data_IF_263667029449
#
_entry.id   IF_263667029449
#
_cell.length_a   1.000
_cell.length_b   1.000
_cell.length_c   1.000
_cell.angle_alpha   90.00
_cell.angle_beta   90.00
_cell.angle_gamma   90.00
#
_symmetry.space_group_name_H-M   'P 1'
#
loop_
_entity.id
_entity.type
_entity.pdbx_description
1 polymer ?
#
# COMPACT_ATOMS: atom_id res chain seq x y z
N UNK A 1 -8.25 -8.90 -33.38
CA UNK A 1 -8.47 -9.97 -32.27
C UNK A 1 -8.43 -9.52 -30.51
N UNK A 2 -9.72 -9.84 -30.36
CA UNK A 2 -10.62 -8.95 -29.22
C UNK A 2 -9.87 -9.37 -27.85
N UNK A 3 -10.37 -8.69 -26.87
CA UNK A 3 -9.88 -8.65 -25.68
C UNK A 3 -9.54 -9.99 -24.75
N UNK A 4 -10.94 -10.63 -25.19
CA UNK A 4 -11.19 -12.26 -24.78
C UNK A 4 -10.35 -13.01 -25.14
N UNK A 5 -10.30 -13.07 -26.61
CA UNK A 5 -9.40 -14.13 -27.69
C UNK A 5 -7.73 -13.84 -27.11
N UNK A 6 -7.43 -12.57 -26.55
CA UNK A 6 -5.99 -12.12 -26.05
C UNK A 6 -5.83 -12.96 -25.38
N UNK A 7 -6.53 -12.88 -24.08
CA UNK A 7 -6.75 -13.22 -22.93
C UNK A 7 -6.44 -15.07 -22.59
N UNK A 8 -7.21 -15.66 -24.06
CA UNK A 8 -7.58 -16.79 -24.17
C UNK A 8 -6.17 -17.68 -24.88
N UNK A 9 -5.58 -16.68 -25.46
CA UNK A 9 -4.39 -17.24 -26.16
C UNK A 9 -2.93 -17.12 -25.31
N UNK A 10 -3.03 -16.24 -24.18
CA UNK A 10 -2.19 -15.54 -23.60
C UNK A 10 -2.22 -16.32 -22.25
N UNK A 11 -3.15 -16.46 -21.53
CA UNK A 11 -3.90 -17.04 -20.05
C UNK A 11 -4.44 -18.20 -19.99
N UNK A 12 -4.78 -18.34 -21.29
CA UNK A 12 -5.55 -19.77 -21.17
C UNK A 12 -7.09 -19.79 -20.64
N UNK A 13 -7.61 -18.59 -20.79
CA UNK A 13 -9.09 -17.93 -20.39
C UNK A 13 -9.72 -17.15 -20.38
N UNK A 14 -10.61 -16.91 -21.10
CA UNK A 14 -11.66 -15.85 -21.71
C UNK A 14 -12.39 -14.74 -20.21
N UNK A 15 -12.15 -15.64 -19.14
CA UNK A 15 -12.95 -14.95 -17.86
C UNK A 15 -11.87 -14.03 -16.89
N UNK A 16 -11.88 -12.54 -17.10
CA UNK A 16 -10.97 -11.44 -16.77
C UNK A 16 -10.74 -11.90 -15.41
N UNK A 17 -11.64 -12.30 -14.26
CA UNK A 17 -11.63 -12.26 -12.81
C UNK A 17 -10.33 -13.25 -12.79
N UNK A 18 -10.26 -14.57 -13.65
CA UNK A 18 -9.56 -15.59 -13.47
C UNK A 18 -7.76 -15.45 -14.27
N UNK A 19 -7.69 -14.39 -15.20
CA UNK A 19 -6.64 -13.75 -15.50
C UNK A 19 -5.93 -13.10 -13.91
N UNK A 20 -6.96 -12.29 -13.55
CA UNK A 20 -6.47 -11.77 -11.81
C UNK A 20 -6.40 -12.68 -10.94
N UNK A 21 -6.71 -13.94 -10.97
CA UNK A 21 -6.81 -14.89 -10.60
C UNK A 21 -7.43 -14.28 -8.93
N UNK A 22 -8.58 -14.12 -9.21
CA UNK A 22 -9.72 -13.46 -8.35
C UNK A 22 -11.19 -14.25 -8.82
N UNK A 23 -11.88 -13.71 -7.52
CA UNK A 23 -13.92 -13.97 -8.06
C UNK A 23 -14.13 -13.07 -8.81
N UNK A 24 -15.17 -13.55 -9.32
CA UNK A 24 -16.17 -12.22 -9.78
C UNK A 24 -16.57 -11.10 -8.84
N UNK A 25 -16.72 -11.04 -7.61
CA UNK A 25 -16.91 -11.21 -6.56
C UNK A 25 -16.30 -9.85 -5.81
N UNK A 26 -14.91 -10.04 -6.06
CA UNK A 26 -13.91 -9.42 -5.86
C UNK A 26 -14.40 -7.61 -5.38
N UNK A 27 -13.80 -6.92 -4.75
CA UNK A 27 -14.22 -5.62 -4.50
C UNK A 27 -12.73 -5.22 -5.33
N UNK A 28 -12.66 -3.81 -5.25
CA UNK A 28 -11.74 -3.01 -6.04
C UNK A 28 -10.21 -3.34 -5.84
N UNK A 29 -10.17 -3.22 -4.39
CA UNK A 29 -9.19 -3.32 -3.48
C UNK A 29 -7.92 -5.22 -4.25
N UNK A 30 -9.42 -5.55 -4.28
CA UNK A 30 -8.69 -7.47 -4.31
C UNK A 30 -8.33 -7.35 -6.30
N UNK A 31 -9.48 -6.68 -7.12
CA UNK A 31 -9.12 -6.77 -8.07
C UNK A 31 -7.37 -5.98 -8.55
N UNK A 32 -7.03 -4.73 -8.01
CA UNK A 32 -5.83 -3.89 -7.67
C UNK A 32 -4.64 -4.89 -7.34
N UNK A 33 -5.13 -5.79 -6.03
CA UNK A 33 -3.91 -7.16 -5.67
C UNK A 33 -3.49 -8.03 -6.81
N UNK A 34 -4.51 -8.36 -7.16
CA UNK A 34 -4.61 -9.38 -8.28
C UNK A 34 -4.15 -9.16 -9.43
N UNK A 35 -4.13 -7.90 -10.31
CA UNK A 35 -3.59 -7.15 -11.25
C UNK A 35 -1.88 -6.91 -10.74
N UNK A 36 -1.33 -6.44 -9.48
CA UNK A 36 -0.27 -6.15 -9.02
C UNK A 36 0.49 -7.93 -8.52
N UNK A 37 0.14 -8.77 -8.47
CA UNK A 37 0.60 -10.00 -8.10
C UNK A 37 0.69 -10.47 -9.40
N UNK A 38 0.10 -10.46 -10.64
CA UNK A 38 0.31 -10.78 -12.00
C UNK A 38 0.95 -10.21 -12.95
N UNK A 39 1.09 -9.30 -12.62
CA UNK A 39 1.68 -8.01 -13.75
C UNK A 39 3.65 -8.27 -13.21
N UNK A 40 3.39 -8.70 -11.74
CA UNK A 40 4.77 -9.24 -11.13
C UNK A 40 5.43 -10.06 -11.65
N UNK A 41 4.60 -11.37 -12.35
CA UNK A 41 5.05 -12.40 -13.04
C UNK A 41 5.26 -12.03 -14.28
N UNK A 42 4.54 -11.04 -15.32
CA UNK A 42 4.87 -10.95 -16.79
C UNK A 42 5.52 -9.30 -17.40
N UNK A 43 6.17 -9.58 -15.98
CA UNK A 43 6.34 -7.35 -16.07
C UNK A 43 8.32 -7.76 -16.95
N UNK A 44 8.32 -7.19 -17.70
CA UNK A 44 9.32 -7.50 -18.76
C UNK A 44 11.16 -7.15 -18.00
N UNK A 45 11.03 -6.41 -16.97
CA UNK A 45 12.08 -6.14 -16.07
C UNK A 45 12.86 -7.58 -15.48
N UNK A 46 11.67 -8.69 -15.39
CA UNK A 46 12.05 -9.99 -14.55
C UNK A 46 12.37 -11.07 -15.38
N UNK A 47 12.35 -11.08 -16.97
CA UNK A 47 12.81 -11.74 -17.77
C UNK A 47 14.37 -11.71 -18.78
N UNK A 48 14.53 -12.88 -19.72
CA UNK A 48 15.84 -12.57 -19.72
C UNK A 48 15.42 -12.00 -21.24
N UNK A 49 16.55 -11.41 -22.31
CA UNK A 49 16.83 -10.54 -23.06
C UNK A 49 15.18 -11.42 -24.50
N UNK A 50 15.69 -12.45 -24.43
CA UNK A 50 14.85 -13.36 -25.50
C UNK A 50 13.34 -13.82 -25.34
N UNK A 51 12.91 -13.27 -24.03
CA UNK A 51 11.35 -13.26 -23.37
C UNK A 51 10.95 -11.88 -23.19
N UNK A 52 11.61 -11.23 -23.80
CA UNK A 52 10.92 -9.69 -23.01
C UNK A 52 9.89 -9.16 -24.22
N UNK A 53 9.65 -9.64 -25.49
CA UNK A 53 9.17 -9.96 -25.87
C UNK A 53 7.49 -9.96 -25.86
N UNK A 54 7.76 -11.30 -25.48
CA UNK A 54 6.59 -12.47 -24.91
C UNK A 54 5.79 -11.52 -23.76
N UNK A 55 6.67 -11.34 -22.49
CA UNK A 55 6.21 -10.78 -21.16
C UNK A 55 5.55 -9.18 -21.42
N UNK A 56 6.35 -8.48 -22.83
CA UNK A 56 5.27 -6.98 -22.75
C UNK A 56 4.27 -7.10 -23.46
N UNK A 57 4.13 -8.34 -24.30
CA UNK A 57 3.16 -8.81 -24.78
C UNK A 57 1.67 -9.09 -23.52
N UNK A 58 2.34 -10.20 -22.91
CA UNK A 58 1.36 -10.37 -22.06
C UNK A 58 0.81 -9.10 -20.68
N UNK A 59 2.07 -8.38 -20.49
CA UNK A 59 1.93 -7.34 -19.79
C UNK A 59 0.84 -6.30 -20.06
N UNK A 60 0.83 -6.26 -21.57
CA UNK A 60 0.22 -5.01 -21.79
C UNK A 60 -1.27 -5.83 -21.57
N UNK A 61 -1.57 -6.98 -22.77
CA UNK A 61 -2.77 -7.45 -22.40
C UNK A 61 -3.65 -7.77 -20.89
N UNK A 62 -2.91 -7.80 -19.93
CA UNK A 62 -3.34 -7.69 -18.51
C UNK A 62 -3.37 -6.47 -17.87
N UNK A 63 -2.59 -5.32 -18.88
CA UNK A 63 -3.05 -4.11 -18.20
C UNK A 63 -4.45 -3.82 -18.76
N UNK A 64 -4.92 -3.94 -19.85
CA UNK A 64 -6.22 -4.06 -20.40
C UNK A 64 -7.18 -4.81 -19.63
N UNK A 65 -6.80 -6.11 -19.19
CA UNK A 65 -8.07 -6.47 -18.47
C UNK A 65 -8.17 -5.68 -16.97
N UNK A 66 -7.14 -5.29 -16.75
CA UNK A 66 -7.04 -4.63 -15.22
C UNK A 66 -8.16 -2.84 -15.49
N UNK A 67 -7.65 -2.26 -16.82
CA UNK A 67 -8.29 -1.18 -16.93
C UNK A 67 -10.37 -1.31 -16.86
N UNK A 68 -10.61 -2.67 -17.81
CA UNK A 68 -11.58 -3.41 -17.54
C UNK A 68 -12.38 -3.34 -16.70
N UNK A 69 -11.86 -4.07 -15.48
CA UNK A 69 -12.29 -4.97 -14.17
C UNK A 69 -12.11 -3.63 -13.03
N UNK A 70 -11.10 -2.33 -13.14
CA UNK A 70 -11.06 -1.59 -11.91
C UNK A 70 -11.72 -0.62 -12.62
N UNK A 71 -12.44 0.05 -13.66
CA UNK A 71 -13.57 0.97 -14.17
C UNK A 71 -14.98 0.06 -14.16
N UNK A 72 -15.48 1.03 -12.84
CA UNK A 72 -17.06 0.18 -13.09
C UNK A 72 -18.13 0.18 -13.75
N UNK A 73 -18.09 0.98 -15.00
CA UNK A 73 -18.94 1.11 -15.93
C UNK A 73 -18.56 0.02 -16.95
N UNK A 74 -17.63 -0.19 -17.27
CA UNK A 74 -16.71 -1.15 -18.12
C UNK A 74 -17.17 -2.92 -17.44
N UNK A 75 -16.51 -2.88 -15.64
CA UNK A 75 -17.06 -4.18 -15.39
C UNK A 75 -18.50 -4.23 -15.22
N UNK A 76 -19.73 -3.63 -14.98
CA UNK A 76 -21.16 -3.79 -15.24
C UNK A 76 -21.10 -4.54 -16.51
N UNK A 77 -20.79 -3.24 -17.36
CA UNK A 77 -21.02 -4.16 -18.91
C UNK A 77 -20.13 -5.42 -18.71
N UNK A 78 -19.53 -5.34 -18.89
CA UNK A 78 -18.70 -7.03 -18.89
C UNK A 78 -19.10 -8.10 -18.33
N UNK A 79 -19.68 -7.56 -16.79
CA UNK A 79 -20.52 -8.61 -16.29
C UNK A 79 -22.41 -8.89 -16.01
N UNK A 80 -22.50 -8.09 -17.23
CA UNK A 80 -24.37 -8.26 -17.45
C UNK A 80 -24.12 -8.97 -18.68
N UNK A 81 -23.14 -8.64 -19.72
CA UNK A 81 -22.93 -8.78 -21.25
C UNK A 81 -22.10 -10.29 -21.49
N UNK A 82 -20.90 -10.36 -20.36
CA UNK A 82 -19.78 -11.26 -20.75
C UNK A 82 -19.07 -10.26 -22.04
N UNK A 83 -18.86 -9.35 -22.40
CA UNK A 83 -18.45 -9.17 -23.33
C UNK A 83 -17.50 -8.00 -22.93
N UNK A 84 -16.55 -7.28 -23.89
CA UNK A 84 -15.66 -6.05 -23.48
C UNK A 84 -15.98 -5.52 -24.90
N UNK A 85 -16.08 -4.01 -24.75
CA UNK A 85 -15.98 -2.82 -25.61
C UNK A 85 -14.90 -2.46 -26.21
N UNK A 86 -14.70 -3.07 -27.12
CA UNK A 86 -13.22 -2.69 -27.79
C UNK A 86 -12.68 -1.22 -28.05
N UNK A 87 -13.97 -0.57 -28.35
CA UNK A 87 -13.99 0.85 -28.75
C UNK A 87 -13.78 2.03 -27.94
N UNK A 88 -14.05 1.08 -26.31
CA UNK A 88 -14.02 2.04 -25.83
C UNK A 88 -12.57 2.82 -25.54
N UNK A 89 -12.59 4.04 -25.30
CA UNK A 89 -11.29 5.12 -24.50
C UNK A 89 -10.69 4.61 -23.64
N UNK A 90 -11.24 3.70 -22.39
CA UNK A 90 -10.75 2.96 -21.50
C UNK A 90 -9.30 1.65 -22.16
N UNK A 91 -9.71 1.14 -23.55
CA UNK A 91 -9.06 0.24 -24.18
C UNK A 91 -7.75 1.14 -25.15
N UNK A 92 -8.26 1.98 -25.26
CA UNK A 92 -7.05 3.12 -26.78
C UNK A 92 -5.60 2.41 -26.52
N UNK A 93 -5.27 2.34 -27.76
CA UNK A 93 -3.62 1.36 -27.89
C UNK A 93 -2.81 2.32 -27.76
N UNK A 94 -3.07 3.28 -27.51
CA UNK A 94 -1.99 4.10 -26.98
C UNK A 94 -1.00 4.28 -25.05
N UNK A 95 -2.02 3.50 -24.71
CA UNK A 95 -1.70 3.86 -23.39
C UNK A 95 -0.52 3.14 -22.95
N UNK A 96 0.79 3.40 -22.73
CA UNK A 96 1.54 3.18 -22.10
C UNK A 96 1.57 2.57 -21.03
N UNK A 97 0.93 1.22 -20.66
CA UNK A 97 0.84 0.27 -19.85
C UNK A 97 1.88 0.34 -18.53
N UNK A 98 3.11 0.32 -18.70
CA UNK A 98 4.58 0.47 -18.01
C UNK A 98 4.59 1.62 -16.92
N UNK A 99 4.50 2.60 -17.92
CA UNK A 99 4.48 4.05 -16.92
C UNK A 99 3.14 4.21 -16.59
N UNK A 100 1.81 3.78 -16.55
CA UNK A 100 0.94 3.46 -15.69
C UNK A 100 1.27 2.33 -14.66
N UNK A 101 1.43 1.43 -14.97
CA UNK A 101 1.61 0.50 -13.51
C UNK A 101 2.85 1.04 -12.84
N UNK A 102 3.99 1.84 -13.25
CA UNK A 102 4.54 2.73 -12.18
C UNK A 102 4.20 3.81 -11.22
N UNK A 103 3.40 4.30 -12.11
CA UNK A 103 2.63 5.24 -10.98
C UNK A 103 1.72 4.61 -10.46
N UNK A 104 1.34 3.47 -10.41
CA UNK A 104 0.04 2.96 -9.88
C UNK A 104 0.55 2.28 -8.39
N UNK A 105 2.33 1.58 -9.17
CA UNK A 105 3.04 0.67 -8.04
C UNK A 105 4.30 1.16 -7.85
N UNK A 106 4.49 2.14 -7.26
CA UNK A 106 6.03 3.43 -7.17
C UNK A 106 6.29 2.44 -6.36
N UNK A 107 7.56 1.52 -6.49
CA UNK A 107 8.55 0.96 -6.06
C UNK A 107 9.31 1.43 -4.63
N UNK A 108 8.42 0.90 -3.61
CA UNK A 108 8.63 2.18 -2.22
C UNK A 108 10.38 1.77 -1.95
N UNK A 109 11.25 2.15 -2.33
CA UNK A 109 12.55 1.91 -1.80
C UNK A 109 13.28 2.29 -0.30
N UNK A 110 14.08 1.72 -0.09
CA UNK A 110 14.47 2.01 1.28
C UNK A 110 14.76 3.45 1.52
N UNK A 111 15.20 4.11 0.41
CA UNK A 111 15.44 5.54 0.69
C UNK A 111 14.25 6.06 0.34
N UNK A 112 13.11 5.73 0.14
CA UNK A 112 11.61 6.59 0.34
C UNK A 112 11.39 6.14 1.69
N UNK A 113 11.64 5.58 2.43
CA UNK A 113 11.48 5.34 4.01
C UNK A 113 12.41 6.24 4.93
N UNK A 114 13.61 6.40 4.51
CA UNK A 114 14.62 6.89 5.14
C UNK A 114 14.06 8.49 4.65
N UNK A 115 13.86 9.00 3.67
CA UNK A 115 13.56 9.90 3.07
C UNK A 115 12.25 10.53 4.24
N UNK A 116 11.24 10.02 4.07
CA UNK A 116 9.88 10.20 4.97
C UNK A 116 10.32 10.14 6.17
N UNK A 117 11.12 8.93 6.90
CA UNK A 117 11.72 9.58 8.28
C UNK A 117 12.11 10.73 8.89
N UNK A 118 12.91 10.76 8.12
CA UNK A 118 14.19 12.48 8.10
C UNK A 118 12.97 13.63 8.04
N UNK A 119 11.86 13.34 7.34
CA UNK A 119 10.85 14.27 7.54
C UNK A 119 9.83 14.14 8.34
N UNK A 120 9.40 13.06 8.68
CA UNK A 120 8.55 13.12 9.76
C UNK A 120 9.22 13.70 11.12
N UNK A 121 10.29 12.91 11.47
CA UNK A 121 10.91 13.32 12.96
C UNK A 121 11.23 14.32 12.79
N UNK A 122 10.44 15.19 14.03
CA UNK A 122 10.62 16.18 14.70
C UNK A 122 9.88 17.55 14.32
N UNK A 123 8.92 16.87 12.95
CA UNK A 123 7.84 17.28 12.21
C UNK A 123 6.80 18.16 13.51
N UNK A 124 5.79 19.12 12.85
CA UNK A 124 4.57 19.06 13.52
C UNK A 124 3.80 18.19 13.57
N UNK A 125 3.32 17.58 12.44
CA UNK A 125 3.04 16.28 12.34
C UNK A 125 3.35 15.49 13.53
N UNK A 126 4.45 15.00 14.10
CA UNK A 126 5.28 14.05 14.76
C UNK A 126 4.40 14.65 16.25
N UNK A 127 4.74 15.48 16.46
CA UNK A 127 4.44 16.48 17.41
C UNK A 127 3.13 16.19 17.70
N UNK A 128 1.91 16.25 16.50
CA UNK A 128 0.18 15.96 16.42
C UNK A 128 0.08 15.03 16.53
N UNK A 129 0.93 13.64 16.27
CA UNK A 129 0.45 12.43 16.60
C UNK A 129 0.97 12.05 17.27
N UNK A 130 1.93 12.08 17.99
CA UNK A 130 2.34 11.88 19.97
C UNK A 130 1.11 11.84 20.41
N UNK A 131 0.71 13.61 20.27
CA UNK A 131 -0.64 13.96 21.42
C UNK A 131 -1.69 13.52 21.10
N UNK A 132 -2.10 13.09 19.76
CA UNK A 132 -2.72 11.96 19.63
C UNK A 132 -3.33 10.89 20.29
N UNK A 133 -1.96 10.25 19.92
CA UNK A 133 -1.61 8.57 20.31
C UNK A 133 -2.28 8.73 22.06
N UNK A 134 -1.16 9.97 22.66
CA UNK A 134 -1.12 10.10 24.24
C UNK A 134 -2.66 10.00 24.63
N UNK A 135 -3.64 11.26 24.05
CA UNK A 135 -5.09 11.30 24.65
C UNK A 135 -5.99 10.25 25.09
N UNK A 136 -5.57 9.34 22.98
CA UNK A 136 -6.30 8.27 22.75
C UNK A 136 -6.12 6.65 23.37
N UNK A 137 -4.66 6.38 24.07
CA UNK A 137 -4.15 5.57 24.87
C UNK A 137 -3.90 6.11 26.22
N UNK A 138 -4.92 7.81 26.90
CA UNK A 138 -4.49 8.40 28.07
C UNK A 138 -3.36 7.83 28.84
N UNK A 139 -2.18 7.84 27.90
CA UNK A 139 -0.84 8.20 28.53
C UNK A 139 0.01 6.72 28.54
N UNK A 140 -1.03 5.68 28.40
CA UNK A 140 -0.32 4.45 28.29
C UNK A 140 1.10 4.42 27.04
N UNK A 141 1.72 4.14 27.49
CA UNK A 141 3.57 4.54 26.50
C UNK A 141 3.71 3.38 26.18
N UNK A 142 2.95 1.78 26.12
CA UNK A 142 3.13 0.79 25.45
C UNK A 142 2.74 0.82 23.98
N UNK A 143 1.17 1.48 24.40
CA UNK A 143 0.39 1.47 23.09
C UNK A 143 0.95 2.83 22.36
N UNK A 144 1.03 3.54 22.42
CA UNK A 144 1.71 4.94 21.78
C UNK A 144 3.02 4.76 21.05
N UNK A 145 3.73 3.90 21.68
CA UNK A 145 5.08 3.48 21.26
C UNK A 145 4.56 2.49 20.24
N UNK A 146 3.88 1.63 20.30
CA UNK A 146 3.10 0.90 19.35
C UNK A 146 2.61 1.31 18.15
N UNK A 147 1.61 2.84 18.25
CA UNK A 147 0.92 3.49 16.93
C UNK A 147 2.07 4.36 16.49
N UNK A 148 2.49 5.02 16.80
CA UNK A 148 3.30 6.48 16.49
C UNK A 148 4.05 6.03 15.45
N UNK A 149 4.18 6.35 14.25
CA UNK A 149 4.99 6.25 13.13
C UNK A 149 6.21 6.44 13.53
N UNK A 150 7.18 5.68 12.51
CA UNK A 150 8.55 5.87 12.24
C UNK A 150 9.24 5.93 13.93
N UNK A 151 9.13 5.41 15.18
CA UNK A 151 9.52 5.24 16.36
C UNK A 151 9.93 3.75 16.96
N UNK A 152 11.27 3.51 17.12
CA UNK A 152 11.66 2.61 17.95
C UNK A 152 11.98 2.96 19.25
N UNK A 153 11.77 1.34 20.41
CA UNK A 153 11.80 1.28 22.00
C UNK A 153 13.01 1.88 22.19
N UNK A 154 14.15 1.99 21.34
CA UNK A 154 15.07 3.10 21.88
C UNK A 154 14.64 4.16 21.82
N UNK A 155 14.22 4.81 21.05
CA UNK A 155 13.78 6.26 20.94
C UNK A 155 12.63 6.95 22.31
N UNK A 156 12.02 5.83 22.64
CA UNK A 156 11.27 5.78 24.01
C UNK A 156 11.41 7.45 24.68
N UNK A 157 12.69 7.67 25.66
CA UNK A 157 13.27 9.13 26.07
C UNK A 157 12.68 10.50 24.82
N UNK A 158 12.90 10.52 24.06
CA UNK A 158 12.43 11.62 22.55
C UNK A 158 10.95 11.54 22.68
N UNK A 159 10.12 10.31 22.72
CA UNK A 159 8.77 10.67 23.03
C UNK A 159 8.43 11.00 23.77
N UNK A 160 8.77 11.09 25.26
CA UNK A 160 8.76 11.10 26.58
C UNK A 160 8.59 12.68 26.79
N UNK A 161 10.07 13.20 26.42
CA UNK A 161 10.04 14.61 25.85
C UNK A 161 8.92 15.48 25.34
N UNK A 162 8.81 14.99 24.08
CA UNK A 162 7.69 15.53 23.26
C UNK A 162 6.49 15.50 24.03
N UNK A 163 5.83 14.58 24.78
CA UNK A 163 4.56 14.75 25.36
C UNK A 163 4.81 15.10 27.25
N UNK A 164 5.80 15.17 27.44
CA UNK A 164 6.32 16.08 28.80
C UNK A 164 6.43 17.58 28.32
N UNK A 165 7.15 17.69 27.44
CA UNK A 165 6.56 19.40 26.88
C UNK A 165 5.35 20.13 26.48
N UNK A 166 4.26 19.14 25.75
CA UNK A 166 2.71 19.03 25.66
C UNK A 166 2.08 19.30 27.24
N UNK A 167 2.33 18.00 28.08
CA UNK A 167 2.00 18.42 29.47
C UNK A 167 2.08 19.56 30.03
N UNK A 168 3.54 20.31 30.19
CA UNK A 168 4.16 21.51 30.67
C UNK A 168 3.41 23.07 29.50
N UNK A 169 3.33 22.97 28.83
CA UNK A 169 2.13 23.87 27.96
C UNK A 169 1.33 23.99 28.12
N UNK A 170 0.77 23.09 28.86
CA UNK A 170 -0.94 22.71 28.74
C UNK A 170 -1.49 22.35 27.29
N UNK A 171 -0.82 21.85 26.32
CA UNK A 171 -1.66 21.43 25.39
C UNK A 171 -2.41 19.94 25.58
N UNK A 172 -1.85 19.03 26.11
CA UNK A 172 -2.31 17.95 26.76
C UNK A 172 -2.53 18.01 28.24
N UNK A 173 -3.57 17.13 29.27
CA UNK A 173 -3.51 16.85 30.38
C UNK A 173 -2.69 15.84 31.17
N UNK A 174 -2.35 15.74 32.34
CA UNK A 174 -1.51 14.84 32.48
C UNK A 174 -2.45 13.74 33.85
N UNK A 175 -1.89 12.49 32.39
CA UNK A 175 -2.61 11.36 33.18
C UNK A 175 -1.57 10.51 33.61
N UNK A 176 -1.74 9.75 34.96
CA UNK A 176 -1.35 8.88 36.09
C UNK A 176 -0.46 7.64 35.47
N UNK A 177 -0.95 7.11 34.37
CA UNK A 177 -0.68 5.81 33.64
C UNK A 177 1.11 6.16 32.40
N UNK A 178 1.30 7.58 32.75
CA UNK A 178 2.25 8.37 32.00
C UNK A 178 3.15 8.74 33.60
N UNK A 179 2.72 9.66 34.12
CA UNK A 179 3.54 10.09 35.24
C UNK A 179 3.95 8.63 36.28
N UNK A 180 2.93 8.00 36.57
CA UNK A 180 3.35 6.96 37.52
C UNK A 180 3.97 5.53 36.96
N UNK A 181 4.47 5.81 35.95
CA UNK A 181 4.64 4.35 34.92
C UNK A 181 5.77 3.96 35.84
N UNK A 182 5.69 2.54 36.06
CA UNK A 182 7.13 1.88 36.75
C UNK A 182 7.84 1.09 36.07
N UNK A 183 9.62 1.87 36.95
CA UNK A 183 10.28 1.56 35.98
C UNK A 183 10.47 -0.11 35.75
N UNK A 184 10.15 -1.38 35.89
CA UNK A 184 9.43 -2.49 35.04
C UNK A 184 8.97 -2.21 33.86
N UNK A 185 7.84 -1.66 33.83
CA UNK A 185 7.08 -1.66 32.42
C UNK A 185 8.29 -0.73 31.03
N UNK A 186 8.97 0.32 31.89
CA UNK A 186 9.98 0.92 30.91
C UNK A 186 11.07 0.52 30.79
N UNK A 187 11.64 -0.55 31.30
CA UNK A 187 12.70 -1.80 31.47
C UNK A 187 12.15 -2.84 30.47
N UNK A 188 11.01 -3.51 30.99
CA UNK A 188 10.77 -4.53 29.92
C UNK A 188 10.61 -3.64 28.31
N UNK A 189 9.94 -2.64 28.24
CA UNK A 189 10.10 -1.87 26.44
C UNK A 189 11.39 -1.95 25.93
N UNK A 190 12.25 -1.57 26.45
CA UNK A 190 13.58 -2.09 26.40
C UNK A 190 14.47 -2.86 26.03
N UNK A 191 13.61 -3.99 26.62
CA UNK A 191 13.90 -4.74 26.16
C UNK A 191 13.10 -5.77 24.68
N UNK A 192 12.48 -4.85 24.02
CA UNK A 192 11.48 -5.43 22.85
C UNK A 192 12.71 -4.78 21.59
N UNK A 193 13.81 -4.12 21.90
CA UNK A 193 14.50 -4.40 20.61
C UNK A 193 14.27 -5.51 19.51
N UNK A 194 13.75 -5.91 18.50
CA UNK A 194 14.02 -6.51 17.64
C UNK A 194 15.03 -6.60 16.94
N UNK A 195 16.01 -7.75 17.05
CA UNK A 195 17.53 -8.09 16.23
C UNK A 195 16.76 -8.48 14.67
#
# INVERSE_FOLDING_TARGET
MGLLELCEEVFGTTDLYRVLGVRREASDGEVRRGYHKVSLQVHPDRVGEGDKQDATRRFQILGKVYSVLSDKDQRAVYDEQGTVDEDSDVLSQDRDWETYWRLLFKKISLEDIQAFEKTYKGSEEELADVKQAYLDFKGDMDQIMESVLCVQYTEEPRIRNIIQQAIDAGEVPSYNAFVKESKQKMNARKRRVRF
#
